data_IF_023225341843
#
_entry.id   IF_023225341843
#
_cell.length_a   1.000
_cell.length_b   1.000
_cell.length_c   1.000
_cell.angle_alpha   90.00
_cell.angle_beta   90.00
_cell.angle_gamma   90.00
#
_symmetry.space_group_name_H-M   'P 1'
#
loop_
_entity.id
_entity.type
_entity.pdbx_description
1 polymer ?
#
# COMPACT_ATOMS: atom_id res chain seq x y z
N UNK A 1 -14.91 8.87 17.32
CA UNK A 1 -13.91 9.01 15.87
C UNK A 1 -13.77 7.91 15.55
N UNK A 2 -14.35 6.83 15.36
CA UNK A 2 -14.35 5.59 14.26
C UNK A 2 -14.09 5.57 12.63
N UNK A 3 -12.84 4.71 12.41
CA UNK A 3 -12.54 4.86 11.16
C UNK A 3 -13.49 2.83 10.61
N UNK A 4 -14.48 3.69 10.02
CA UNK A 4 -15.07 2.45 9.23
C UNK A 4 -14.79 2.12 8.68
N UNK A 5 -14.46 0.92 7.64
CA UNK A 5 -14.17 0.33 6.49
C UNK A 5 -15.48 -0.32 5.83
N UNK A 6 -15.52 0.56 4.72
CA UNK A 6 -17.07 0.31 3.48
C UNK A 6 -16.28 -0.67 2.40
N UNK A 7 -16.50 -2.22 2.56
CA UNK A 7 -16.01 -2.80 1.33
C UNK A 7 -17.15 -2.77 0.26
N UNK A 8 -17.17 -3.08 -1.25
CA UNK A 8 -17.90 -3.34 -1.75
C UNK A 8 -18.22 -4.99 -1.46
N UNK A 9 -20.02 -5.35 -1.84
CA UNK A 9 -20.38 -6.85 -1.81
C UNK A 9 -19.56 -7.58 -2.96
N UNK A 10 -18.75 -8.37 -1.80
CA UNK A 10 -18.19 -9.64 -2.69
C UNK A 10 -16.82 -9.62 -2.90
N UNK A 11 -16.18 -8.19 -2.45
CA UNK A 11 -15.33 -7.57 -2.56
C UNK A 11 -14.84 -8.21 -1.18
N UNK A 12 -14.01 -9.34 -1.19
CA UNK A 12 -13.06 -9.36 0.18
C UNK A 12 -11.27 -9.00 0.18
N UNK A 13 -11.54 -7.79 1.08
CA UNK A 13 -10.15 -6.80 1.16
C UNK A 13 -9.75 -7.35 2.18
N UNK A 14 -8.67 -8.06 1.52
CA UNK A 14 -7.30 -8.46 2.65
C UNK A 14 -6.32 -7.76 2.46
N UNK A 15 -5.78 -6.91 3.44
CA UNK A 15 -4.76 -6.37 3.95
C UNK A 15 -3.97 -6.75 4.99
N UNK A 16 -2.76 -7.70 4.76
CA UNK A 16 -2.35 -8.18 6.32
C UNK A 16 -1.60 -6.68 7.07
N UNK A 17 -1.70 -5.79 6.71
CA UNK A 17 -1.02 -4.21 7.69
C UNK A 17 -2.32 -3.31 7.05
N UNK A 18 -3.08 -2.40 7.54
CA UNK A 18 -3.56 -1.44 7.77
C UNK A 18 -2.21 -0.27 8.65
N UNK A 19 -2.09 0.62 7.37
CA UNK A 19 -1.22 1.97 8.08
C UNK A 19 -2.11 2.58 8.99
N UNK A 20 -3.40 2.55 9.53
CA UNK A 20 -4.22 3.17 10.25
C UNK A 20 -5.27 1.81 11.02
N UNK A 21 -5.75 2.56 12.31
CA UNK A 21 -6.15 1.54 13.12
C UNK A 21 -8.01 1.61 12.05
N UNK A 22 -8.65 -0.03 12.01
CA UNK A 22 -9.94 0.09 11.57
C UNK A 22 -10.94 -0.07 13.21
N UNK A 23 -12.24 0.76 13.00
CA UNK A 23 -13.08 0.78 13.75
C UNK A 23 -13.74 -0.35 13.60
N UNK A 24 -14.20 -0.54 12.47
CA UNK A 24 -14.96 -1.54 12.34
C UNK A 24 -14.96 -1.31 10.88
N UNK A 25 -15.38 -2.75 10.16
CA UNK A 25 -15.88 -2.83 9.08
C UNK A 25 -16.75 -3.37 8.25
N UNK A 26 -17.57 -3.02 7.52
CA UNK A 26 -18.87 -3.19 6.85
C UNK A 26 -19.18 -3.41 5.40
N UNK A 27 -19.37 -4.43 4.95
CA UNK A 27 -19.81 -4.95 3.23
C UNK A 27 -20.80 -3.84 3.24
N UNK A 28 -20.57 -2.75 2.55
CA UNK A 28 -21.87 -2.34 2.53
C UNK A 28 -21.65 -0.90 1.52
N UNK A 29 -22.25 -0.36 0.46
CA UNK A 29 -21.66 1.08 -0.78
C UNK A 29 -21.87 2.40 0.68
N UNK A 30 -22.05 3.50 0.47
CA UNK A 30 -22.00 4.35 1.17
C UNK A 30 -23.54 4.55 1.06
N UNK A 31 -24.27 4.38 0.13
CA UNK A 31 -26.12 4.74 -0.12
C UNK A 31 -26.69 3.69 0.81
N UNK A 32 -25.75 2.66 1.56
CA UNK A 32 -26.17 1.59 2.52
C UNK A 32 -26.34 2.13 3.70
N UNK A 33 -25.36 3.19 3.99
CA UNK A 33 -25.03 3.93 5.55
C UNK A 33 -25.47 5.53 5.96
N UNK A 34 -25.90 5.83 4.41
CA UNK A 34 -27.03 7.28 4.79
C UNK A 34 -27.57 7.40 5.85
N UNK A 35 -28.62 6.30 5.98
CA UNK A 35 -29.41 6.37 6.91
C UNK A 35 -28.71 6.74 8.45
N UNK A 36 -27.70 6.21 8.60
CA UNK A 36 -26.69 6.24 10.18
C UNK A 36 -26.07 7.77 10.39
N UNK A 37 -26.31 8.15 9.53
CA UNK A 37 -25.53 9.58 9.56
C UNK A 37 -26.64 10.91 9.61
N UNK A 38 -26.92 12.39 10.21
CA UNK A 38 -27.01 13.35 9.76
C UNK A 38 -26.71 13.90 8.27
N UNK A 39 -25.54 13.95 8.51
CA UNK A 39 -24.76 14.31 7.28
C UNK A 39 -23.34 13.87 6.70
N UNK A 40 -23.50 13.31 5.63
CA UNK A 40 -22.19 12.82 4.99
C UNK A 40 -21.53 13.69 4.39
N UNK A 41 -20.20 14.50 4.46
CA UNK A 41 -19.54 14.92 3.50
C UNK A 41 -18.10 14.56 2.76
N UNK A 42 -18.17 14.16 2.26
CA UNK A 42 -17.22 13.68 0.51
C UNK A 42 -16.22 14.39 0.86
N UNK A 43 -14.70 13.55 1.75
CA UNK A 43 -13.80 14.87 1.09
C UNK A 43 -12.69 13.77 0.39
N UNK A 44 -12.19 14.16 -1.02
CA UNK A 44 -11.72 13.42 -1.63
C UNK A 44 -10.13 14.09 -1.91
N UNK A 45 -10.31 15.46 -0.92
CA UNK A 45 -8.64 16.53 -1.18
C UNK A 45 -8.78 17.16 0.36
N UNK A 46 -7.80 17.91 0.10
CA UNK A 46 -6.40 18.40 1.32
C UNK A 46 -7.51 19.50 2.37
N UNK A 47 -8.93 19.77 1.84
CA UNK A 47 -9.06 20.78 2.45
C UNK A 47 -10.03 20.08 3.14
N UNK A 48 -9.90 21.07 4.66
CA UNK A 48 -10.48 20.55 5.91
C UNK A 48 -11.82 21.47 6.16
N UNK A 49 -13.21 21.35 6.02
CA UNK A 49 -13.78 22.64 6.24
C UNK A 49 -14.08 22.67 7.27
N UNK A 50 -14.81 23.72 7.52
CA UNK A 50 -14.44 24.31 8.98
C UNK A 50 -15.67 24.02 9.72
N UNK A 51 -15.03 22.68 10.08
CA UNK A 51 -17.02 22.28 10.80
C UNK A 51 -16.77 22.29 12.09
N UNK A 52 -17.49 23.10 12.75
CA UNK A 52 -18.09 22.84 14.15
C UNK A 52 -18.82 22.43 13.97
N UNK A 53 -19.21 21.28 15.05
CA UNK A 53 -20.34 20.33 15.39
C UNK A 53 -21.13 21.23 16.17
N UNK A 54 -22.42 21.64 16.16
CA UNK A 54 -23.75 21.38 17.25
C UNK A 54 -23.65 20.03 17.38
N UNK A 55 -23.77 19.95 19.07
CA UNK A 55 -24.60 19.08 19.87
C UNK A 55 -25.40 17.97 19.53
N UNK A 56 -25.08 16.75 19.02
CA UNK A 56 -26.22 16.21 18.83
C UNK A 56 -26.26 15.76 17.22
N UNK A 57 -25.64 16.37 16.54
CA UNK A 57 -25.33 15.99 14.99
C UNK A 57 -23.99 14.96 14.98
N UNK A 58 -25.22 13.68 13.91
CA UNK A 58 -24.07 11.97 13.74
C UNK A 58 -23.59 13.30 12.30
N UNK A 59 -22.31 13.05 12.39
CA UNK A 59 -21.73 13.77 11.39
C UNK A 59 -20.46 12.27 11.05
N UNK A 60 -20.52 12.05 9.81
CA UNK A 60 -19.12 11.27 9.29
C UNK A 60 -18.97 11.72 8.03
N UNK A 61 -17.42 11.49 7.64
CA UNK A 61 -16.62 11.78 6.70
C UNK A 61 -16.28 10.63 5.87
N UNK A 62 -16.73 10.99 4.48
CA UNK A 62 -16.33 9.75 3.50
C UNK A 62 -15.45 9.80 3.16
N UNK A 63 -14.24 9.06 2.73
CA UNK A 63 -12.84 9.31 2.04
C UNK A 63 -13.08 7.93 1.26
N UNK A 64 -12.38 8.68 -0.34
CA UNK A 64 -12.20 7.49 -1.09
C UNK A 64 -10.46 6.77 -1.45
N UNK A 65 -10.12 8.03 -0.47
CA UNK A 65 -8.42 7.91 -1.30
C UNK A 65 -7.62 8.05 -0.13
N UNK A 66 -6.37 7.77 -0.04
CA UNK A 66 -5.41 7.50 1.23
C UNK A 66 -5.26 8.90 2.12
N UNK A 67 -4.65 9.49 1.11
CA UNK A 67 -4.70 11.06 1.42
C UNK A 67 -5.59 11.61 2.16
N UNK A 68 -6.91 11.69 1.56
CA UNK A 68 -7.95 12.28 1.85
C UNK A 68 -7.90 11.59 3.66
N UNK A 69 -8.23 10.53 3.54
CA UNK A 69 -7.97 9.39 5.18
C UNK A 69 -6.92 10.27 6.25
N UNK A 70 -5.99 10.13 5.37
CA UNK A 70 -4.55 11.02 6.55
C UNK A 70 -5.24 11.93 7.02
N UNK A 71 -5.64 13.30 5.78
CA UNK A 71 -5.89 14.63 6.42
C UNK A 71 -6.92 14.45 7.25
N UNK A 72 -8.04 14.10 6.86
CA UNK A 72 -9.18 13.87 8.06
C UNK A 72 -8.65 13.13 9.50
N UNK A 73 -8.25 11.92 9.71
CA UNK A 73 -6.96 11.77 10.81
C UNK A 73 -6.71 12.58 11.42
N UNK A 74 -5.77 13.76 11.14
CA UNK A 74 -5.04 14.27 11.10
C UNK A 74 -5.67 15.90 11.86
N UNK A 75 -7.09 15.95 11.11
CA UNK A 75 -7.54 16.98 11.87
C UNK A 75 -8.48 16.97 12.81
N UNK A 76 -8.51 15.78 13.39
CA UNK A 76 -9.62 15.45 14.75
C UNK A 76 -10.93 15.73 14.99
N UNK A 77 -11.94 15.77 13.83
CA UNK A 77 -12.66 15.93 13.45
C UNK A 77 -14.03 15.30 14.06
N UNK A 78 -15.23 15.98 14.69
CA UNK A 78 -15.82 15.43 15.56
C UNK A 78 -16.73 14.44 14.56
N UNK A 79 -16.66 13.39 14.80
CA UNK A 79 -17.63 12.07 13.42
C UNK A 79 -17.27 10.88 13.48
N UNK A 80 -17.56 10.59 12.61
CA UNK A 80 -16.89 9.02 11.94
C UNK A 80 -15.90 9.14 10.73
N UNK A 81 -15.34 8.12 10.79
CA UNK A 81 -14.73 8.41 8.71
C UNK A 81 -15.27 7.00 8.70
N UNK A 82 -16.29 7.40 7.24
CA UNK A 82 -16.19 6.21 6.43
C UNK A 82 -15.21 6.41 5.54
N UNK A 83 -14.33 5.08 5.27
CA UNK A 83 -13.57 5.07 4.57
C UNK A 83 -13.83 4.17 3.34
N UNK A 84 -14.58 3.92 2.05
CA UNK A 84 -14.50 3.63 0.95
C UNK A 84 -13.74 3.68 -0.09
N UNK A 85 -12.60 2.95 0.19
CA UNK A 85 -11.68 3.44 -0.85
C UNK A 85 -11.72 2.75 -2.44
N UNK A 86 -11.45 3.79 -3.10
CA UNK A 86 -10.37 3.83 -4.39
C UNK A 86 -10.07 2.87 -4.89
N UNK A 87 -10.21 1.96 -6.70
CA UNK A 87 -8.93 0.93 -6.86
C UNK A 87 -7.86 1.40 -6.66
N UNK A 88 -7.46 3.24 -7.04
CA UNK A 88 -6.31 3.91 -6.79
C UNK A 88 -5.73 3.31 -5.27
N UNK A 89 -6.98 3.74 -4.01
CA UNK A 89 -6.24 3.93 -2.87
C UNK A 89 -5.90 2.31 -2.47
N UNK A 90 -6.68 1.09 -2.94
CA UNK A 90 -6.55 0.23 -2.43
C UNK A 90 -5.23 -0.21 -3.30
N UNK A 91 -4.83 0.16 -4.83
CA UNK A 91 -3.15 0.06 -5.29
C UNK A 91 -2.12 0.72 -4.40
N UNK A 92 -2.53 1.73 -3.91
CA UNK A 92 -1.51 2.45 -2.67
C UNK A 92 -0.90 1.82 -1.54
N UNK A 93 -2.71 1.72 -0.89
CA UNK A 93 -2.47 0.59 0.33
C UNK A 93 -1.66 -0.78 0.23
N UNK A 94 -1.71 -1.70 -1.34
CA UNK A 94 -0.99 -2.54 -1.87
C UNK A 94 0.49 -2.13 -1.53
N UNK A 95 0.86 -1.32 -2.49
CA UNK A 95 1.98 -0.87 -2.80
C UNK A 95 2.59 -0.88 -1.28
N UNK A 96 2.05 0.38 -0.30
CA UNK A 96 2.99 0.64 1.48
C UNK A 96 2.57 -0.64 1.71
N UNK A 97 2.12 -1.58 1.90
CA UNK A 97 2.41 -3.12 2.34
C UNK A 97 3.63 -3.94 2.08
N UNK A 98 3.99 -3.77 1.10
CA UNK A 98 4.68 -4.20 0.12
C UNK A 98 6.32 -4.39 0.76
N UNK A 99 6.74 -5.79 0.89
CA UNK A 99 8.04 -5.94 1.15
C UNK A 99 8.84 -6.07 0.30
N UNK A 100 9.69 -5.36 0.11
CA UNK A 100 10.72 -5.38 -1.30
C UNK A 100 12.46 -5.55 -1.09
N UNK A 101 13.23 -6.08 -1.85
CA UNK A 101 14.11 -6.30 -1.67
C UNK A 101 15.20 -4.87 -1.75
N UNK A 102 16.18 -4.90 -1.26
CA UNK A 102 17.06 -3.72 -1.13
C UNK A 102 18.43 -4.35 -1.21
N UNK A 103 19.52 -3.67 -1.94
CA UNK A 103 20.96 -4.14 -1.02
C UNK A 103 21.08 -3.68 -0.02
N UNK A 104 21.75 -4.78 0.71
CA UNK A 104 22.36 -4.60 2.19
C UNK A 104 23.74 -3.70 2.57
N UNK A 105 24.46 -3.70 1.47
CA UNK A 105 25.50 -2.65 1.31
C UNK A 105 25.97 -2.42 0.03
N UNK A 106 26.77 -1.37 -0.11
CA UNK A 106 27.69 -1.33 -1.62
C UNK A 106 27.90 -2.95 -2.01
N UNK A 107 27.19 -2.70 -3.91
CA UNK A 107 27.36 -4.05 -4.78
C UNK A 107 28.18 -3.61 -5.96
N UNK A 108 29.25 -4.21 -6.52
CA UNK A 108 29.63 -4.12 -7.57
C UNK A 108 29.17 -4.42 -8.44
N UNK A 109 29.24 -3.86 -9.87
CA UNK A 109 28.90 -4.52 -11.35
C UNK A 109 29.13 -5.87 -11.27
N UNK A 110 28.56 -7.10 -11.68
CA UNK A 110 29.53 -8.28 -11.93
C UNK A 110 29.09 -9.13 -10.41
N UNK A 111 28.88 -8.41 -9.47
CA UNK A 111 29.07 -9.55 -7.99
C UNK A 111 27.50 -10.10 -7.95
N UNK A 112 27.64 -11.31 -7.84
CA UNK A 112 27.03 -12.38 -7.61
C UNK A 112 26.07 -12.71 -5.94
N UNK A 113 24.81 -12.02 -6.64
CA UNK A 113 23.87 -11.50 -5.16
C UNK A 113 23.64 -12.97 -4.44
N UNK A 114 24.28 -13.13 -3.09
CA UNK A 114 23.95 -13.83 -1.85
C UNK A 114 23.06 -13.68 -1.26
N UNK A 115 22.39 -14.17 0.04
CA UNK A 115 21.30 -13.81 0.98
C UNK A 115 21.54 -12.64 1.57
N UNK A 116 23.34 -12.45 1.95
CA UNK A 116 23.35 -11.36 2.64
C UNK A 116 23.56 -10.23 2.09
N UNK A 117 23.62 -9.91 0.42
CA UNK A 117 23.74 -9.11 0.31
C UNK A 117 22.61 -8.36 0.04
N UNK A 118 21.38 -9.27 0.47
CA UNK A 118 19.36 -8.57 0.33
C UNK A 118 19.52 -8.33 1.44
N UNK A 119 18.98 -6.91 1.87
CA UNK A 119 17.58 -6.67 2.88
C UNK A 119 16.48 -6.41 2.46
N UNK A 120 15.69 -6.00 3.20
CA UNK A 120 13.75 -5.92 3.22
C UNK A 120 13.60 -4.28 3.32
N UNK A 121 12.85 -3.84 2.37
CA UNK A 121 12.29 -2.43 3.39
C UNK A 121 10.78 -2.81 2.80
N UNK A 122 10.16 -1.99 3.83
CA UNK A 122 8.51 -2.01 3.35
C UNK A 122 8.03 -0.12 2.50
N UNK A 123 7.36 -1.16 1.69
CA UNK A 123 6.85 -0.04 1.05
C UNK A 123 7.64 0.51 -0.48
N UNK A 124 8.60 -0.40 -0.66
CA UNK A 124 9.69 0.23 -1.51
C UNK A 124 9.79 -0.16 -2.91
N UNK A 125 10.27 0.17 -3.84
CA UNK A 125 9.96 0.22 -5.40
C UNK A 125 10.69 -1.24 -5.86
N UNK A 126 11.36 -1.85 -5.45
CA UNK A 126 11.82 -3.12 -5.25
C UNK A 126 11.34 -4.27 -5.58
N UNK A 127 11.67 -5.35 -6.31
CA UNK A 127 11.09 -6.63 -6.18
C UNK A 127 10.96 -7.49 -4.78
N UNK A 128 9.69 -7.86 -5.05
CA UNK A 128 9.09 -8.43 -3.59
C UNK A 128 9.50 -9.07 -2.75
N UNK A 129 10.01 -9.21 -1.81
CA UNK A 129 10.87 -10.44 -0.79
C UNK A 129 10.82 -11.72 -1.24
N UNK A 130 9.19 -12.12 -1.45
CA UNK A 130 9.12 -13.78 -1.86
C UNK A 130 10.01 -14.06 -3.16
N UNK A 131 10.78 -13.43 -3.97
CA UNK A 131 11.24 -13.05 -5.04
C UNK A 131 12.91 -13.32 -4.39
N UNK A 132 13.23 -13.59 -3.35
CA UNK A 132 14.05 -13.27 -2.82
C UNK A 132 15.33 -14.89 -3.33
N UNK A 133 14.63 -15.84 -3.37
CA UNK A 133 15.35 -17.42 -3.93
C UNK A 133 15.77 -17.29 -5.36
N UNK A 134 14.55 -16.48 -5.94
CA UNK A 134 14.63 -16.37 -7.89
C UNK A 134 15.67 -15.29 -7.81
N UNK A 135 16.15 -14.35 -7.19
CA UNK A 135 17.29 -13.30 -7.97
C UNK A 135 18.50 -13.81 -7.29
N UNK A 136 18.77 -14.84 -6.33
CA UNK A 136 20.11 -15.42 -5.77
C UNK A 136 20.81 -16.01 -6.72
N UNK A 137 21.81 -15.72 -6.75
CA UNK A 137 22.70 -16.13 -8.08
C UNK A 137 23.13 -15.65 -8.92
N UNK A 138 22.33 -14.88 -9.19
CA UNK A 138 22.04 -13.66 -10.41
C UNK A 138 23.02 -12.62 -10.27
N UNK A 139 24.16 -12.34 -11.41
CA UNK A 139 24.96 -11.02 -11.01
C UNK A 139 24.25 -9.71 -11.29
N UNK A 140 24.76 -8.76 -10.74
CA UNK A 140 24.44 -7.29 -10.54
C UNK A 140 25.16 -6.60 -11.91
N UNK A 141 24.15 -6.11 -12.55
CA UNK A 141 24.59 -5.56 -13.82
C UNK A 141 25.11 -3.70 -13.46
N UNK A 142 25.08 -3.10 -13.16
CA UNK A 142 25.64 -1.99 -12.06
C UNK A 142 26.26 -1.72 -10.95
N UNK A 143 27.06 -0.72 -10.72
CA UNK A 143 27.63 -0.18 -9.14
C UNK A 143 26.14 0.12 -8.28
N UNK A 144 25.65 -0.95 -7.32
CA UNK A 144 24.48 -0.23 -6.32
C UNK A 144 25.05 0.21 -5.22
N UNK A 145 24.23 1.54 -4.53
CA UNK A 145 24.65 1.76 -3.39
C UNK A 145 23.78 0.58 -2.17
N UNK A 146 23.83 1.11 -1.14
CA UNK A 146 23.51 0.15 0.09
C UNK A 146 22.48 1.18 0.10
N UNK A 147 21.59 0.44 0.48
CA UNK A 147 19.71 0.37 0.56
C UNK A 147 18.92 0.83 -0.84
N UNK A 148 20.00 0.50 -2.25
CA UNK A 148 19.64 0.59 -3.11
C UNK A 148 18.33 -0.03 -3.71
N UNK A 149 17.11 -0.23 -4.36
CA UNK A 149 16.29 -1.37 -4.63
C UNK A 149 16.89 -1.72 -5.69
N UNK A 150 16.38 -3.74 -5.26
CA UNK A 150 17.06 -4.64 -6.11
C UNK A 150 15.80 -4.73 -7.40
N UNK A 151 15.78 -4.54 -8.34
CA UNK A 151 14.92 -4.74 -9.75
C UNK A 151 15.40 -5.73 -10.61
N UNK A 152 14.42 -6.10 -11.47
CA UNK A 152 14.70 -7.15 -12.47
C UNK A 152 15.65 -6.64 -14.04
N UNK A 153 16.02 -4.64 -13.57
CA UNK A 153 16.79 -4.13 -14.90
C UNK A 153 18.15 -4.21 -14.00
N UNK A 154 18.34 -4.37 -12.81
CA UNK A 154 19.32 -4.31 -11.81
C UNK A 154 20.58 -5.74 -11.89
N UNK A 155 20.05 -6.96 -12.33
CA UNK A 155 20.71 -7.88 -12.32
C UNK A 155 20.61 -8.79 -13.94
N UNK A 156 21.33 -9.77 -13.74
CA UNK A 156 21.16 -10.29 -15.21
C UNK A 156 19.86 -11.28 -15.30
N UNK A 157 19.31 -11.70 -16.54
CA UNK A 157 18.40 -12.46 -16.99
C UNK A 157 18.90 -13.45 -16.76
N UNK A 158 17.64 -14.56 -16.79
CA UNK A 158 18.21 -16.31 -16.77
C UNK A 158 18.68 -16.48 -18.13
N UNK A 159 19.84 -17.06 -18.16
CA UNK A 159 20.26 -17.65 -19.52
C UNK A 159 19.27 -18.97 -19.31
N UNK A 160 18.53 -18.48 -20.48
CA UNK A 160 17.86 -19.59 -21.02
C UNK A 160 18.54 -20.80 -21.89
N UNK A 161 18.70 -21.50 -21.31
CA UNK A 161 19.44 -23.03 -21.71
C UNK A 161 19.22 -23.13 -23.02
N UNK A 162 19.66 -23.00 -24.41
CA UNK A 162 19.27 -23.28 -25.62
C UNK A 162 19.95 -24.73 -26.12
N UNK A 163 19.20 -25.55 -25.06
CA UNK A 163 19.55 -27.21 -25.01
C UNK A 163 18.58 -28.38 -25.21
N UNK A 164 17.22 -27.31 -25.70
CA UNK A 164 15.99 -28.20 -25.75
C UNK A 164 15.71 -28.34 -27.45
N UNK A 165 16.36 -26.81 -28.43
CA UNK A 165 16.21 -27.17 -29.98
C UNK A 165 16.98 -28.22 -30.77
N UNK A 166 17.62 -29.02 -30.27
CA UNK A 166 18.55 -29.89 -30.91
C UNK A 166 18.35 -31.50 -30.24
N UNK A 167 16.95 -31.93 -30.44
CA UNK A 167 17.03 -33.24 -30.15
C UNK A 167 15.90 -34.09 -31.27
#
# INVERSE_FOLDING_TARGET
MGVILLTRPGEAMTFDRWPFEISQSREASPQDVVGDYDLILPIDGPIVPPIGGREGLRLAFLCTGVAALHSVLAADLPGDILFYPSRLALLDLERAARRTLVAARPLGAGEVLAAEHLADEDGGVGLDVTLKSAVMGRRVLYDLAAAAPIDFGMIEEDQVTKDEEAG
#
